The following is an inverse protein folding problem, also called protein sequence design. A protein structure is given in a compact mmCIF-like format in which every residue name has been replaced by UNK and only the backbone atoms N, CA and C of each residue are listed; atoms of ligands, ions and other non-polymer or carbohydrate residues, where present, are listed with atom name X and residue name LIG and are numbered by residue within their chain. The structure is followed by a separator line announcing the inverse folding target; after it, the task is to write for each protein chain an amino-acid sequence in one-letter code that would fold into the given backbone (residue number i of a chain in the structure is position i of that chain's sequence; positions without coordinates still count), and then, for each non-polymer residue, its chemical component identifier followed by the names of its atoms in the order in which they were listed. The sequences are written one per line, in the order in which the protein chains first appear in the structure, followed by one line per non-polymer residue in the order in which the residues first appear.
data_IF_797741140146
#
_entry.id   IF_797741140146
#
_cell.length_a   1.000
_cell.length_b   1.000
_cell.length_c   1.000
_cell.angle_alpha   90.00
_cell.angle_beta   90.00
_cell.angle_gamma   90.00
#
_symmetry.space_group_name_H-M   'P 1'
#
loop_
_entity.id
_entity.type
_entity.pdbx_description
1 polymer ?
#
# COMPACT_ATOMS: atom_id res chain seq x y z
N UNK A 1 7.82 -23.79 -35.83
CA UNK A 1 7.24 -24.27 -35.10
C UNK A 1 6.44 -22.92 -33.81
N UNK A 2 6.94 -22.64 -33.09
CA UNK A 2 6.40 -21.51 -32.10
C UNK A 2 5.83 -20.92 -32.94
N UNK A 3 5.56 -19.94 -33.87
CA UNK A 3 4.76 -19.23 -34.96
C UNK A 3 2.90 -19.85 -34.67
N UNK A 4 3.54 -20.41 -35.36
CA UNK A 4 2.19 -21.29 -35.51
C UNK A 4 1.29 -21.33 -34.13
N UNK A 5 1.72 -22.16 -33.17
CA UNK A 5 1.39 -22.08 -31.72
C UNK A 5 1.06 -21.13 -31.09
N UNK A 6 1.87 -20.23 -31.05
CA UNK A 6 1.17 -18.33 -31.34
C UNK A 6 0.22 -18.15 -31.62
N UNK A 7 -0.09 -18.20 -33.06
CA UNK A 7 -1.13 -18.23 -34.03
C UNK A 7 -2.21 -18.59 -33.34
N UNK A 8 -2.11 -19.89 -33.00
CA UNK A 8 -3.42 -20.49 -32.98
C UNK A 8 -3.43 -20.55 -31.29
N UNK A 9 -2.91 -19.71 -30.31
CA UNK A 9 -2.52 -19.62 -29.09
C UNK A 9 -3.71 -17.74 -29.27
N UNK A 10 -3.29 -17.14 -29.80
CA UNK A 10 -4.10 -16.20 -30.44
C UNK A 10 -5.29 -16.22 -30.59
N UNK A 11 -5.94 -17.02 -31.08
CA UNK A 11 -7.05 -17.52 -32.47
C UNK A 11 -7.57 -17.79 -31.13
N UNK A 12 -7.72 -19.18 -30.13
CA UNK A 12 -7.77 -19.05 -28.47
C UNK A 12 -8.14 -18.27 -27.84
N UNK A 13 -6.86 -17.57 -27.76
CA UNK A 13 -7.97 -16.09 -26.90
C UNK A 13 -8.73 -14.97 -27.13
N UNK A 14 -9.16 -14.83 -28.33
CA UNK A 14 -9.52 -14.14 -29.36
C UNK A 14 -11.10 -15.03 -29.31
N UNK A 15 -11.00 -16.02 -29.61
CA UNK A 15 -12.01 -17.12 -28.60
C UNK A 15 -12.75 -16.96 -27.44
N UNK A 16 -11.94 -16.77 -26.47
CA UNK A 16 -12.18 -16.32 -25.02
C UNK A 16 -11.79 -17.57 -24.43
N UNK A 17 -11.51 -18.51 -25.28
CA UNK A 17 -10.39 -20.04 -24.79
C UNK A 17 -9.35 -19.61 -23.85
N UNK A 18 -8.98 -18.94 -22.95
CA UNK A 18 -8.08 -18.55 -22.48
C UNK A 18 -6.90 -19.48 -22.03
N UNK A 19 -7.85 -20.92 -21.59
CA UNK A 19 -6.77 -22.25 -20.61
C UNK A 19 -6.52 -22.71 -22.10
N UNK A 20 -6.73 -22.76 -23.28
CA UNK A 20 -6.33 -23.56 -24.61
C UNK A 20 -5.48 -22.20 -25.17
N UNK A 21 -5.45 -21.41 -25.38
CA UNK A 21 -4.50 -19.85 -25.34
C UNK A 21 -2.75 -20.26 -24.34
N UNK A 22 -3.39 -20.22 -23.15
CA UNK A 22 -2.55 -20.15 -22.05
C UNK A 22 -1.60 -22.06 -22.65
N UNK A 23 -1.92 -22.91 -22.73
CA UNK A 23 -1.54 -23.88 -23.36
C UNK A 23 -0.56 -24.11 -24.66
N UNK A 24 -1.14 -23.40 -25.91
CA UNK A 24 -0.89 -23.05 -26.84
C UNK A 24 0.84 -22.03 -27.02
N UNK A 25 0.40 -21.35 -25.94
CA UNK A 25 1.47 -19.94 -25.35
C UNK A 25 2.79 -21.05 -24.74
N UNK A 26 2.49 -22.08 -23.77
CA UNK A 26 3.55 -22.67 -22.92
C UNK A 26 4.46 -23.49 -23.93
N UNK A 27 3.67 -24.51 -25.15
CA UNK A 27 3.91 -24.99 -26.35
C UNK A 27 4.92 -24.32 -27.29
N UNK A 28 4.41 -22.74 -27.45
CA UNK A 28 5.68 -22.30 -28.68
C UNK A 28 6.72 -21.31 -27.36
N UNK A 29 6.28 -21.74 -26.00
CA UNK A 29 7.52 -21.37 -25.28
C UNK A 29 8.79 -22.14 -25.21
N UNK A 30 8.23 -23.41 -24.69
CA UNK A 30 9.08 -24.75 -25.36
C UNK A 30 10.39 -24.78 -26.49
N UNK A 31 9.72 -23.84 -27.56
CA UNK A 31 10.03 -23.90 -28.93
C UNK A 31 11.16 -22.57 -28.62
N UNK A 32 10.87 -21.59 -28.17
CA UNK A 32 11.33 -20.10 -28.31
C UNK A 32 11.13 -19.55 -27.01
N UNK A 33 11.74 -20.09 -25.94
CA UNK A 33 12.21 -19.73 -24.60
C UNK A 33 12.92 -18.38 -24.20
N UNK A 34 13.17 -17.28 -24.92
CA UNK A 34 13.53 -16.11 -25.27
C UNK A 34 12.66 -15.25 -26.03
N UNK A 35 11.21 -16.10 -26.34
CA UNK A 35 10.53 -14.60 -26.95
C UNK A 35 9.40 -13.82 -25.96
N UNK A 36 9.83 -13.18 -25.90
CA UNK A 36 9.41 -11.86 -24.37
C UNK A 36 7.37 -11.89 -24.87
N UNK A 37 7.36 -11.95 -26.40
CA UNK A 37 5.85 -12.12 -26.78
C UNK A 37 5.42 -13.14 -26.33
N UNK A 38 5.69 -14.23 -26.48
CA UNK A 38 5.00 -15.09 -25.78
C UNK A 38 4.42 -15.61 -24.26
N UNK A 39 5.37 -15.22 -23.09
CA UNK A 39 5.51 -14.51 -22.29
C UNK A 39 4.03 -13.77 -21.85
N UNK A 40 4.41 -12.63 -22.27
CA UNK A 40 3.63 -11.27 -22.60
C UNK A 40 1.96 -11.96 -22.91
N UNK A 41 1.77 -13.05 -23.90
CA UNK A 41 0.64 -13.56 -24.47
C UNK A 41 -0.31 -14.02 -23.53
N UNK A 42 0.79 -14.90 -22.87
CA UNK A 42 0.47 -16.11 -21.52
C UNK A 42 0.18 -15.77 -20.19
N UNK A 43 0.91 -14.22 -19.73
CA UNK A 43 0.58 -13.67 -18.75
C UNK A 43 -1.29 -12.73 -19.15
N UNK A 44 -1.39 -12.40 -20.48
CA UNK A 44 -2.50 -12.18 -20.65
C UNK A 44 -4.02 -12.85 -20.93
N UNK A 45 -3.26 -14.32 -21.26
CA UNK A 45 -4.06 -15.40 -20.80
C UNK A 45 -4.31 -15.65 -19.21
N UNK A 46 -3.70 -15.80 -18.84
CA UNK A 46 -3.55 -16.15 -17.16
C UNK A 46 -4.26 -15.06 -16.35
N UNK A 47 -3.97 -13.56 -16.97
CA UNK A 47 -4.75 -12.61 -16.19
C UNK A 47 -6.51 -13.10 -16.28
N UNK A 48 -6.61 -13.27 -17.70
CA UNK A 48 -7.87 -12.97 -17.93
C UNK A 48 -8.89 -14.65 -17.20
N UNK A 49 -7.75 -15.52 -16.60
CA UNK A 49 -8.41 -16.39 -15.75
C UNK A 49 -8.16 -16.18 -14.67
N UNK A 50 -8.09 -15.32 -14.17
CA UNK A 50 -7.63 -14.21 -12.86
C UNK A 50 -6.90 -15.11 -12.13
N UNK A 51 -5.53 -15.99 -12.54
CA UNK A 51 -4.67 -16.47 -11.90
C UNK A 51 -3.34 -15.24 -11.95
N UNK A 52 -3.33 -14.20 -11.09
CA UNK A 52 -2.69 -13.14 -11.06
C UNK A 52 -1.18 -13.43 -10.81
N UNK A 53 -1.04 -14.26 -10.21
CA UNK A 53 0.43 -14.83 -9.29
C UNK A 53 1.07 -15.46 -10.81
N UNK A 54 0.34 -16.16 -11.78
CA UNK A 54 1.42 -16.74 -12.80
C UNK A 54 1.17 -15.49 -14.03
N UNK A 55 0.26 -14.78 -14.17
CA UNK A 55 0.63 -13.73 -15.17
C UNK A 55 1.31 -13.04 -14.59
N UNK A 56 1.78 -12.66 -13.24
CA UNK A 56 2.84 -12.04 -12.98
C UNK A 56 3.92 -12.16 -13.13
N UNK A 57 4.40 -13.92 -13.04
CA UNK A 57 5.82 -14.78 -13.17
C UNK A 57 6.18 -14.14 -14.61
N UNK A 58 4.63 -14.23 -15.88
CA UNK A 58 5.12 -14.42 -17.17
C UNK A 58 5.95 -13.15 -17.31
N UNK A 59 4.84 -12.20 -16.86
CA UNK A 59 5.14 -10.21 -17.09
C UNK A 59 6.21 -10.01 -16.44
N UNK A 60 6.99 -10.46 -15.36
CA UNK A 60 8.33 -10.33 -14.68
C UNK A 60 9.21 -10.98 -15.96
N UNK A 61 8.89 -12.11 -16.68
CA UNK A 61 10.09 -12.64 -17.48
C UNK A 61 9.56 -11.97 -19.04
N UNK A 62 8.81 -11.32 -19.06
CA UNK A 62 9.01 -10.48 -20.15
C UNK A 62 9.50 -8.97 -20.49
N UNK A 63 9.47 -8.45 -19.05
CA UNK A 63 10.48 -7.42 -18.68
C UNK A 63 11.88 -7.77 -18.75
N UNK A 64 12.45 -9.04 -17.89
CA UNK A 64 13.40 -9.12 -18.08
C UNK A 64 13.98 -9.68 -19.30
N UNK A 65 13.41 -10.35 -20.00
CA UNK A 65 13.97 -10.54 -21.71
C UNK A 65 13.98 -9.26 -22.37
N UNK A 66 12.97 -8.28 -22.19
CA UNK A 66 12.83 -6.79 -22.87
C UNK A 66 12.40 -5.76 -22.37
N UNK A 67 13.12 -5.09 -21.33
CA UNK A 67 12.75 -3.73 -20.51
C UNK A 67 12.63 -2.68 -21.35
N UNK A 68 12.88 -2.74 -22.43
CA UNK A 68 12.51 -1.78 -23.14
C UNK A 68 11.39 -1.20 -24.39
N UNK A 69 9.82 -2.78 -23.79
CA UNK A 69 8.92 -2.93 -24.64
C UNK A 69 7.58 -2.83 -23.40
N UNK A 70 7.63 -1.18 -23.74
CA UNK A 70 6.04 -0.62 -22.78
C UNK A 70 5.01 -1.81 -22.88
N UNK A 71 4.37 -2.53 -23.22
CA UNK A 71 3.69 -3.65 -23.47
C UNK A 71 3.74 -4.65 -22.50
N UNK A 72 5.22 -5.24 -22.06
CA UNK A 72 5.60 -6.13 -21.29
C UNK A 72 5.17 -5.18 -19.88
N UNK A 73 6.09 -3.98 -19.45
CA UNK A 73 5.22 -2.93 -18.32
C UNK A 73 3.66 -3.30 -18.31
N UNK A 74 3.31 -3.31 -19.23
CA UNK A 74 1.49 -3.15 -19.08
C UNK A 74 0.87 -4.45 -18.72
N UNK A 75 1.26 -5.33 -18.79
CA UNK A 75 1.15 -6.66 -18.45
C UNK A 75 1.63 -6.62 -17.07
N UNK A 76 2.48 -6.55 -16.46
CA UNK A 76 3.26 -6.38 -15.62
C UNK A 76 1.80 -5.59 -14.23
N UNK A 77 2.09 -4.31 -14.55
CA UNK A 77 0.78 -3.45 -14.20
C UNK A 77 -0.27 -4.08 -13.82
N UNK A 78 -0.95 -4.36 -15.05
CA UNK A 78 -2.29 -5.79 -14.95
C UNK A 78 -2.35 -7.04 -13.71
N UNK A 79 -1.50 -6.90 -14.19
CA UNK A 79 -1.15 -8.84 -13.19
C UNK A 79 -0.57 -8.07 -11.82
N UNK A 80 -0.09 -7.28 -11.42
CA UNK A 80 0.24 -6.45 -10.12
C UNK A 80 -1.39 -6.12 -9.61
N UNK A 81 -1.66 -4.98 -10.26
CA UNK A 81 -2.82 -4.87 -9.74
C UNK A 81 -4.08 -6.22 -9.77
N UNK A 82 -4.64 -7.10 -10.03
CA UNK A 82 -5.33 -8.26 -10.46
C UNK A 82 -4.50 -9.28 -8.49
N UNK A 83 -3.18 -8.98 -8.26
CA UNK A 83 -2.57 -9.47 -6.81
C UNK A 83 -2.98 -8.29 -5.69
N UNK A 84 -3.28 -6.91 -5.93
CA UNK A 84 -3.33 -6.18 -5.42
C UNK A 84 -2.33 -5.28 -4.28
N UNK A 85 -1.31 -5.86 -5.49
CA UNK A 85 0.02 -5.11 -5.07
C UNK A 85 -0.30 -3.48 -5.61
N UNK A 86 -1.02 -2.43 -5.27
CA UNK A 86 -1.58 -1.51 -6.27
C UNK A 86 -0.27 -0.66 -6.26
N UNK A 87 0.69 -0.55 -5.08
CA UNK A 87 1.36 0.19 -5.58
C UNK A 87 2.46 -0.30 -6.11
N UNK A 88 3.24 -1.51 -6.92
CA UNK A 88 4.08 -1.99 -7.47
C UNK A 88 3.19 -1.87 -8.93
N UNK A 89 2.01 -2.21 -8.83
CA UNK A 89 0.83 -1.54 -9.94
C UNK A 89 1.49 -0.28 -10.61
N UNK A 90 1.18 0.69 -10.03
CA UNK A 90 1.80 2.32 -10.35
C UNK A 90 3.33 2.01 -11.05
N UNK A 91 3.73 1.95 -9.78
CA UNK A 91 5.65 2.15 -10.75
C UNK A 91 5.40 1.11 -12.47
N UNK A 92 5.04 0.01 -12.24
CA UNK A 92 4.78 -0.43 -13.67
C UNK A 92 4.26 -0.16 -14.87
N UNK A 93 2.63 0.65 -14.49
CA UNK A 93 2.06 1.15 -15.95
C UNK A 93 3.01 2.87 -15.86
N UNK A 94 3.46 3.09 -15.08
CA UNK A 94 4.28 4.80 -14.92
C UNK A 94 5.66 4.27 -15.91
N UNK A 95 6.23 3.12 -15.61
CA UNK A 95 7.75 2.63 -16.55
C UNK A 95 7.35 2.55 -18.22
N UNK A 96 6.13 1.66 -17.93
CA UNK A 96 5.12 1.02 -19.71
C UNK A 96 4.85 2.91 -20.24
N UNK A 97 4.19 3.69 -19.59
CA UNK A 97 3.85 5.27 -20.04
C UNK A 97 4.91 6.00 -20.43
N UNK A 98 6.35 6.07 -19.78
CA UNK A 98 7.59 6.31 -20.19
C UNK A 98 8.34 6.31 -21.48
N UNK A 99 8.07 4.54 -21.64
CA UNK A 99 8.68 4.18 -23.23
C UNK A 99 7.81 4.70 -24.06
N UNK A 100 6.26 4.59 -23.52
CA UNK A 100 5.23 4.81 -24.46
C UNK A 100 4.22 5.66 -23.78
N UNK A 101 3.95 6.70 -24.12
CA UNK A 101 3.37 7.75 -24.07
C UNK A 101 1.91 7.83 -24.27
N UNK A 102 1.92 7.19 -25.62
CA UNK A 102 0.66 6.87 -26.59
C UNK A 102 -0.07 5.53 -25.63
N UNK A 103 0.52 4.60 -24.91
CA UNK A 103 -0.18 3.15 -25.00
C UNK A 103 -1.70 3.51 -23.68
N UNK A 104 -2.61 3.13 -24.23
CA UNK A 104 -3.67 3.41 -23.62
C UNK A 104 -3.92 2.23 -22.63
N UNK A 105 -3.41 1.08 -22.83
CA UNK A 105 -3.91 0.23 -21.80
C UNK A 105 -2.92 0.99 -20.71
N UNK A 106 -1.83 1.56 -20.69
CA UNK A 106 -1.48 1.65 -19.49
C UNK A 106 -1.66 2.76 -18.82
N UNK A 107 -2.58 3.81 -19.66
CA UNK A 107 -3.53 5.10 -19.49
C UNK A 107 -4.53 4.30 -18.73
N UNK A 108 -5.29 3.98 -18.99
CA UNK A 108 -6.34 2.85 -18.36
C UNK A 108 -6.14 2.25 -17.50
N UNK A 109 -5.09 1.63 -17.31
CA UNK A 109 -4.26 0.60 -16.56
C UNK A 109 -4.00 1.36 -14.97
N UNK A 110 -3.10 2.73 -15.18
CA UNK A 110 -2.81 3.21 -14.11
C UNK A 110 -3.79 4.39 -13.50
N UNK A 111 -4.95 4.60 -14.03
CA UNK A 111 -6.24 5.62 -14.06
C UNK A 111 -6.93 4.35 -12.92
N UNK A 112 -7.24 2.97 -13.17
CA UNK A 112 -7.87 2.09 -12.30
C UNK A 112 -7.22 1.55 -11.03
N UNK A 113 -5.58 2.08 -11.39
CA UNK A 113 -5.17 1.52 -9.93
C UNK A 113 -5.04 2.52 -8.92
N UNK A 114 -5.08 4.07 -9.32
CA UNK A 114 -4.97 4.89 -8.66
C UNK A 114 -6.17 5.22 -7.79
N UNK A 115 -7.49 4.69 -8.77
CA UNK A 115 -9.10 4.39 -7.93
C UNK A 115 -9.19 3.49 -7.08
N UNK A 116 -8.20 2.48 -7.23
CA UNK A 116 -8.15 1.24 -6.53
C UNK A 116 -7.43 2.01 -5.13
N UNK A 117 -6.58 2.61 -4.84
CA UNK A 117 -6.01 3.39 -3.90
C UNK A 117 -6.81 4.13 -3.47
N UNK A 118 -6.83 5.31 -3.88
CA UNK A 118 -8.06 6.11 -3.23
C UNK A 118 -9.30 5.55 -2.80
N UNK A 119 -10.00 4.30 -3.15
CA UNK A 119 -10.85 3.84 -2.65
C UNK A 119 -10.45 3.02 -1.40
N UNK A 120 -9.30 2.38 -1.30
CA UNK A 120 -9.07 1.64 -0.12
C UNK A 120 -8.38 2.99 1.05
N UNK A 121 -7.83 3.98 0.49
CA UNK A 121 -7.54 5.20 1.53
C UNK A 121 -8.79 5.28 1.94
N UNK A 122 -9.84 5.47 1.48
CA UNK A 122 -11.26 6.43 2.12
C UNK A 122 -12.10 4.93 3.16
N UNK A 123 -11.57 3.49 2.51
CA UNK A 123 -12.34 2.81 3.28
C UNK A 123 -11.76 2.66 4.30
N UNK A 124 -9.94 2.89 4.70
CA UNK A 124 -9.01 2.87 5.90
C UNK A 124 -9.37 4.40 6.67
N UNK A 125 -10.11 5.24 6.31
CA UNK A 125 -10.33 6.53 7.09
C UNK A 125 -8.77 7.12 6.83
N UNK A 126 -8.23 6.98 5.89
CA UNK A 126 -6.76 7.34 5.46
C UNK A 126 -6.72 8.29 4.43
N UNK A 127 -7.16 8.39 3.62
CA UNK A 127 -7.62 9.30 2.31
C UNK A 127 -8.76 10.51 2.52
N UNK A 128 -9.41 10.72 3.74
CA UNK A 128 -9.78 11.51 4.16
C UNK A 128 -9.07 12.59 4.28
N UNK A 129 -9.47 13.45 4.03
CA UNK A 129 -9.04 15.22 4.44
C UNK A 129 -9.91 15.20 5.74
N UNK A 130 -9.08 15.77 6.41
CA UNK A 130 -9.47 15.58 8.00
C UNK A 130 -10.96 16.21 8.65
N UNK A 131 -11.33 16.87 7.37
CA UNK A 131 -12.67 17.35 7.42
C UNK A 131 -13.71 16.49 6.03
N UNK A 132 -13.13 15.68 5.41
CA UNK A 132 -13.38 15.01 4.31
C UNK A 132 -14.61 13.36 4.26
N UNK A 133 -14.68 13.20 5.35
CA UNK A 133 -14.98 11.71 5.74
C UNK A 133 -16.25 12.03 6.83
N UNK A 134 -16.45 13.73 8.29
CA UNK A 134 -16.86 13.64 8.76
C UNK A 134 -18.61 14.58 8.10
N UNK A 135 -18.24 14.99 7.18
CA UNK A 135 -19.14 15.66 6.41
C UNK A 135 -20.08 14.81 5.64
N UNK A 136 -19.72 13.93 5.35
CA UNK A 136 -21.01 12.57 4.85
C UNK A 136 -21.80 12.22 6.30
N UNK A 137 -20.75 11.26 7.21
CA UNK A 137 -21.95 11.30 8.50
C UNK A 137 -22.88 11.84 8.99
N UNK A 138 -23.07 13.43 8.67
CA UNK A 138 -23.68 14.78 8.80
C UNK A 138 -24.67 14.60 7.97
N UNK A 139 -24.97 13.97 6.92
CA UNK A 139 -26.08 13.66 5.44
C UNK A 139 -26.24 12.44 5.70
N UNK A 140 -26.21 11.53 6.43
CA UNK A 140 -26.89 9.90 7.18
C UNK A 140 -28.41 10.39 7.24
N UNK A 141 -29.26 9.74 6.98
CA UNK A 141 -30.88 9.72 7.42
C UNK A 141 -31.12 9.19 8.15
N UNK A 142 -30.29 8.18 8.76
CA UNK A 142 -30.36 7.26 9.79
C UNK A 142 -29.50 8.07 11.45
N UNK A 143 -28.89 9.78 10.84
CA UNK A 143 -27.76 10.22 12.34
C UNK A 143 -28.72 10.33 13.43
N UNK A 144 -29.79 10.89 13.04
CA UNK A 144 -30.84 11.97 14.01
C UNK A 144 -31.85 10.59 14.97
N UNK A 145 -31.59 9.10 14.30
CA UNK A 145 -31.76 8.24 15.04
C UNK A 145 -31.01 7.42 15.92
N UNK A 146 -29.96 7.46 15.26
CA UNK A 146 -28.37 7.35 16.53
C UNK A 146 -28.47 7.79 17.32
N UNK A 147 -28.50 9.59 17.42
CA UNK A 147 -28.30 10.80 18.37
C UNK A 147 -29.56 10.50 19.35
N UNK A 148 -30.58 10.14 19.10
CA UNK A 148 -31.79 9.90 19.56
C UNK A 148 -31.99 8.43 20.43
N UNK A 149 -31.16 7.65 20.08
CA UNK A 149 -30.73 6.72 20.72
C UNK A 149 -29.70 6.38 22.30
N UNK A 150 -28.58 7.48 21.58
CA UNK A 150 -27.57 7.47 22.57
C UNK A 150 -27.77 8.65 23.88
N UNK A 151 -27.72 8.01 25.12
CA UNK A 151 -28.02 8.78 26.33
C UNK A 151 -27.56 10.22 26.09
N UNK A 152 -26.54 10.23 25.63
CA UNK A 152 -25.01 11.84 25.84
C UNK A 152 -25.53 12.64 25.01
N UNK A 153 -26.12 12.19 23.66
CA UNK A 153 -26.65 13.18 22.88
C UNK A 153 -28.22 13.31 22.65
N UNK A 154 -29.24 12.40 22.82
CA UNK A 154 -30.77 12.89 23.13
C UNK A 154 -31.03 13.64 23.46
N UNK A 155 -30.77 14.23 24.61
CA UNK A 155 -31.25 15.58 25.42
C UNK A 155 -30.86 16.97 24.31
N UNK A 156 -29.84 16.84 22.86
CA UNK A 156 -29.28 17.59 22.22
C UNK A 156 -30.72 18.13 21.27
N UNK A 157 -31.27 16.78 20.81
CA UNK A 157 -32.46 17.14 19.82
C UNK A 157 -33.60 17.69 20.51
N UNK A 158 -33.69 18.29 21.79
CA UNK A 158 -34.54 18.88 21.61
C UNK A 158 -34.39 20.38 22.09
N UNK A 159 -33.25 20.86 21.83
CA UNK A 159 -32.82 21.95 21.68
C UNK A 159 -32.82 22.58 19.87
N UNK A 160 -33.77 23.04 19.55
CA UNK A 160 -33.89 24.06 18.51
C UNK A 160 -32.52 24.62 17.97
N UNK A 161 -31.81 25.50 18.58
CA UNK A 161 -30.36 26.24 18.13
C UNK A 161 -29.31 25.05 17.92
N UNK A 162 -29.37 23.99 18.22
CA UNK A 162 -28.52 23.43 18.00
C UNK A 162 -29.17 22.02 17.10
N UNK A 163 -30.19 22.09 16.71
CA UNK A 163 -30.95 21.17 15.37
C UNK A 163 -30.71 22.76 14.33
N UNK A 164 -30.51 23.63 14.25
CA UNK A 164 -30.47 24.49 13.23
C UNK A 164 -28.92 24.70 12.90
N UNK A 165 -28.17 23.97 13.97
CA UNK A 165 -26.63 24.56 13.65
C UNK A 165 -25.96 22.53 13.10
N UNK A 166 -26.96 21.65 13.05
CA UNK A 166 -27.00 20.72 12.55
C UNK A 166 -27.64 20.42 11.38
N UNK A 167 -28.41 21.02 11.08
CA UNK A 167 -29.19 21.67 9.57
C UNK A 167 -28.04 22.50 8.36
N UNK A 168 -27.16 23.29 9.35
CA UNK A 168 -26.46 24.13 8.79
C UNK A 168 -25.50 23.57 8.23
N UNK A 169 -24.77 22.35 8.93
CA UNK A 169 -23.58 21.91 8.59
C UNK A 169 -24.28 20.85 7.24
N UNK A 170 -25.31 20.30 7.47
CA UNK A 170 -25.62 19.39 6.06
C UNK A 170 -25.82 20.06 4.92
N UNK A 171 -26.31 21.70 5.13
CA UNK A 171 -25.98 22.52 3.35
C UNK A 171 -24.48 22.84 3.50
N UNK A 172 -23.61 23.15 4.41
CA UNK A 172 -22.24 23.47 4.67
C UNK A 172 -21.58 23.00 5.12
N UNK A 173 -20.74 21.79 4.51
CA UNK A 173 -19.66 21.10 5.42
C UNK A 173 -18.38 21.70 5.81
N UNK A 174 -18.21 23.06 5.31
CA UNK A 174 -17.15 24.00 5.63
C UNK A 174 -17.41 24.66 6.89
N UNK A 175 -18.61 25.07 7.39
CA UNK A 175 -19.25 25.41 8.35
C UNK A 175 -18.62 24.26 9.82
N UNK A 176 -18.44 22.88 9.81
CA UNK A 176 -17.90 21.98 10.76
C UNK A 176 -16.90 22.52 11.45
N UNK A 177 -15.76 22.99 10.87
CA UNK A 177 -14.01 23.68 11.55
C UNK A 177 -15.14 24.81 12.82
N UNK A 178 -15.46 25.48 12.22
CA UNK A 178 -16.23 26.47 12.98
C UNK A 178 -17.16 26.31 14.49
N UNK A 179 -18.49 25.22 13.70
CA UNK A 179 -19.32 24.83 15.01
C UNK A 179 -18.27 23.70 16.12
N UNK A 180 -17.31 22.97 15.42
CA UNK A 180 -16.46 22.19 16.47
C UNK A 180 -15.80 23.29 17.65
N UNK A 181 -15.24 24.75 17.24
CA UNK A 181 -15.11 25.60 18.07
C UNK A 181 -15.72 25.95 19.10
N UNK A 182 -16.55 26.16 18.10
CA UNK A 182 -17.85 27.14 18.94
C UNK A 182 -18.83 26.07 20.05
N UNK A 183 -19.05 25.03 20.25
CA UNK A 183 -20.03 24.46 20.58
C UNK A 183 -19.63 23.15 21.26
N UNK A 184 -19.18 22.44 22.11
CA UNK A 184 -18.27 21.31 22.74
C UNK A 184 -19.58 19.91 22.22
N UNK A 185 -20.66 20.44 22.08
CA UNK A 185 -21.55 19.15 22.26
C UNK A 185 -21.36 18.90 20.43
N UNK A 186 -20.93 19.29 19.80
CA UNK A 186 -20.64 18.69 18.20
C UNK A 186 -19.24 17.89 18.49
N UNK A 187 -18.29 17.93 19.43
CA UNK A 187 -17.63 16.86 19.65
C UNK A 187 -18.45 15.28 20.15
N UNK A 188 -19.01 15.20 20.85
CA UNK A 188 -19.81 14.50 21.27
C UNK A 188 -20.82 14.08 20.27
N UNK A 189 -21.32 14.69 19.38
CA UNK A 189 -22.31 14.10 18.48
C UNK A 189 -21.16 13.43 17.63
N UNK A 190 -20.06 13.92 16.97
CA UNK A 190 -18.98 13.17 16.40
C UNK A 190 -18.56 12.06 16.75
N UNK A 191 -18.42 11.75 18.45
CA UNK A 191 -17.97 10.89 19.06
C UNK A 191 -18.78 9.69 19.05
N UNK A 192 -20.63 9.50 19.15
CA UNK A 192 -21.26 8.98 18.87
C UNK A 192 -21.15 8.23 16.93
N UNK A 193 -21.36 9.36 16.09
CA UNK A 193 -21.55 8.81 14.88
C UNK A 193 -20.25 8.14 14.29
N UNK A 194 -19.35 8.28 15.03
CA UNK A 194 -17.62 7.46 14.78
C UNK A 194 -17.64 6.03 15.43
N UNK A 195 -18.87 6.01 16.38
CA UNK A 195 -18.96 4.98 17.40
C UNK A 195 -17.72 5.03 18.36
N UNK A 196 -16.86 5.94 18.54
CA UNK A 196 -15.82 6.29 19.24
C UNK A 196 -16.06 6.95 20.63
N UNK A 197 -16.51 6.30 21.84
CA UNK A 197 -16.98 6.54 23.41
C UNK A 197 -16.09 7.57 23.79
N UNK A 198 -15.29 8.53 23.18
CA UNK A 198 -14.51 9.26 23.98
C UNK A 198 -14.73 9.98 25.31
N UNK A 199 -15.19 9.06 26.39
CA UNK A 199 -14.67 9.20 27.51
C UNK A 199 -14.16 10.35 28.22
N UNK A 200 -14.04 11.40 27.10
CA UNK A 200 -13.96 12.42 27.91
C UNK A 200 -14.38 13.83 29.19
N UNK A 201 -14.13 13.28 30.15
CA UNK A 201 -14.63 14.10 31.20
C UNK A 201 -14.28 13.07 32.65
N UNK A 202 -13.24 13.94 33.54
CA UNK A 202 -12.87 13.72 34.59
C UNK A 202 -12.63 12.36 35.14
N UNK A 203 -11.35 11.80 35.02
CA UNK A 203 -11.05 10.89 35.82
C UNK A 203 -10.01 10.92 36.62
N UNK A 204 -10.01 11.32 38.21
CA UNK A 204 -8.81 10.86 39.00
C UNK A 204 -7.59 9.76 38.59
N UNK A 205 -7.92 9.37 37.32
CA UNK A 205 -7.02 8.14 37.02
C UNK A 205 -5.56 8.38 36.42
N UNK A 206 -4.86 9.38 36.75
CA UNK A 206 -3.46 9.65 36.28
C UNK A 206 -2.38 9.01 37.80
N UNK A 207 -3.34 9.05 38.79
CA UNK A 207 -2.46 8.31 39.87
C UNK A 207 -2.02 6.79 40.17
N UNK A 208 -3.55 6.54 39.97
CA UNK A 208 -3.42 4.58 40.04
C UNK A 208 -2.36 3.91 38.75
N UNK A 209 -2.46 4.49 37.66
CA UNK A 209 -1.49 3.65 36.75
C UNK A 209 0.36 4.30 36.93
N UNK A 210 -0.03 5.30 37.89
CA UNK A 210 1.51 5.77 38.12
C UNK A 210 2.26 5.25 39.09
N UNK A 211 1.28 4.17 40.23
CA UNK A 211 1.84 3.21 41.11
C UNK A 211 1.88 1.99 40.57
N UNK A 212 1.12 1.49 39.33
CA UNK A 212 1.73 -0.05 39.55
C UNK A 212 2.72 0.67 38.36
N UNK A 213 3.14 1.05 37.27
CA UNK A 213 4.88 1.39 36.73
C UNK A 213 5.93 1.25 37.56
N UNK A 214 5.57 1.40 38.65
CA UNK A 214 6.12 1.81 39.98
C UNK A 214 6.81 0.36 40.17
N UNK A 215 5.61 -0.55 41.07
CA UNK A 215 6.24 -1.52 41.37
C UNK A 215 6.30 -2.91 40.54
N UNK A 216 6.15 -2.43 38.89
CA UNK A 216 6.49 -3.59 38.38
C UNK A 216 7.95 -3.24 37.40
N UNK A 217 8.84 -2.08 38.10
CA UNK A 217 10.20 -2.08 37.56
C UNK A 217 11.07 -2.68 38.20
N UNK A 218 10.64 -2.91 39.96
CA UNK A 218 11.72 -3.40 40.90
C UNK A 218 12.14 -4.70 40.55
N UNK A 219 11.29 -5.71 39.82
CA UNK A 219 11.59 -6.97 39.99
C UNK A 219 12.17 -7.86 38.63
N UNK A 220 12.73 -6.95 37.57
CA UNK A 220 13.60 -7.42 36.57
C UNK A 220 14.74 -6.91 36.33
N UNK A 221 15.48 -6.94 37.30
CA UNK A 221 16.66 -6.73 36.98
C UNK A 221 17.57 -7.68 37.95
N UNK A 222 17.26 -8.82 37.57
CA UNK A 222 18.57 -10.20 37.79
C UNK A 222 18.45 -11.42 36.60
N UNK A 223 18.77 -10.98 34.95
CA UNK A 223 19.09 -12.10 34.44
C UNK A 223 20.45 -11.82 33.74
N UNK A 224 21.68 -12.41 33.95
CA UNK A 224 22.95 -12.21 33.50
C UNK A 224 22.78 -12.12 31.56
N UNK A 225 22.94 -11.24 31.11
CA UNK A 225 22.85 -12.10 29.55
C UNK A 225 23.84 -12.94 28.95
N UNK A 226 23.66 -13.59 28.01
CA UNK A 226 24.38 -15.31 27.20
C UNK A 226 25.20 -14.48 26.37
N UNK A 227 26.81 -14.62 26.72
CA UNK A 227 28.12 -14.12 25.85
C UNK A 227 27.90 -13.89 24.11
N UNK A 228 28.04 -12.93 23.83
CA UNK A 228 27.96 -12.67 22.51
C UNK A 228 28.98 -13.17 21.90
N UNK A 229 28.77 -13.81 20.58
CA UNK A 229 29.97 -14.21 19.81
C UNK A 229 31.28 -13.23 19.28
N UNK A 230 32.43 -13.52 19.65
CA UNK A 230 33.67 -13.11 19.08
C UNK A 230 33.71 -12.19 17.91
N UNK A 231 33.73 -10.67 18.09
CA UNK A 231 33.87 -10.06 17.08
C UNK A 231 35.19 -10.08 16.52
N UNK A 232 35.71 -10.85 14.83
CA UNK A 232 36.98 -10.52 14.33
C UNK A 232 37.89 -9.49 14.69
N UNK A 233 38.72 -8.93 14.61
CA UNK A 233 39.46 -7.85 14.88
C UNK A 233 39.92 -7.32 13.38
N UNK A 234 39.59 -6.51 12.69
CA UNK A 234 40.70 -5.98 11.48
C UNK A 234 42.23 -5.90 10.97
N UNK A 235 42.84 -7.35 10.94
CA UNK A 235 44.42 -7.08 10.90
C UNK A 235 45.00 -6.28 10.49
N UNK A 236 45.87 -5.17 10.94
CA UNK A 236 46.63 -4.10 10.92
C UNK A 236 47.36 -4.89 9.46
N UNK A 237 48.05 -3.85 8.39
CA UNK A 237 48.65 -4.10 7.74
C UNK A 237 49.98 -3.99 8.26
N UNK A 238 50.96 -4.71 8.35
CA UNK A 238 52.75 -4.97 8.73
C UNK A 238 53.38 -3.44 8.47
N UNK A 239 54.11 -2.64 8.94
CA UNK A 239 55.25 -1.90 9.03
C UNK A 239 56.02 -2.18 8.14
N UNK A 240 56.65 -1.42 6.87
CA UNK A 240 57.77 -1.79 6.09
C UNK A 240 59.04 -1.42 7.34
N UNK A 241 59.78 -2.39 6.90
CA UNK A 241 60.81 -2.73 7.47
C UNK A 241 61.81 -1.63 6.79
N UNK A 242 62.90 -0.61 7.83
CA UNK A 242 63.78 -0.28 7.65
C UNK A 242 64.98 -0.74 6.80
N UNK A 243 65.44 -0.41 5.79
CA UNK A 243 66.21 -0.79 5.05
C UNK A 243 67.47 -0.62 5.60
N UNK A 244 68.67 -1.40 5.47
CA UNK A 244 69.53 -1.24 5.83
C UNK A 244 70.64 -0.57 5.34
N UNK A 245 71.44 0.75 5.42
CA UNK A 245 72.07 1.58 5.01
C UNK A 245 73.50 0.45 4.64
N UNK A 246 73.98 0.67 3.26
CA UNK A 246 75.35 -0.02 3.32
C UNK A 246 76.63 0.27 3.73
N UNK A 247 77.37 -0.15 5.06
CA UNK A 247 78.04 0.15 5.60
C UNK A 247 79.55 0.24 4.50
N UNK A 248 80.04 1.61 4.18
CA UNK A 248 81.42 1.18 4.02
C UNK A 248 82.39 0.96 4.34
N UNK A 249 82.71 0.02 3.70
CA UNK A 249 84.33 -1.06 3.62
C UNK A 249 85.18 -0.44 3.29
N UNK A 250 85.86 1.26 3.79
CA UNK A 250 87.30 1.47 3.34
C UNK A 250 88.52 0.48 3.87
N UNK A 251 89.62 0.21 2.93
CA UNK A 251 90.56 0.01 3.01
C UNK A 251 91.36 -1.57 3.91
N UNK A 252 92.26 -1.89 2.54
CA UNK A 252 94.10 -1.74 2.84
C UNK A 252 93.96 -2.17 1.53
#
# INVERSE_FOLDING_TARGET
MADALKAEGNKLFAAKDFKGAAEKFSQAIEAEPTNHVLYSNRSGAYASLKQFDKALEDANKTTELKADWAKGWGRKGAALHGTGDLVSAVDAFEEALKLDPSNAQAKSGLESVRRAIDAEAKADGLAGDPSGGLGSMFNDPQMIQKLAANPKTAGYLGDSQFMQKLQSLKSNPNAMSQEMMGDPRFLQVMSVLLGIDMQMGATDDADRDAQKFREQNDKEEDVPMPDSRPKEEPKKAPEPEPEPEPEDEESI
#
